data_IF_113537021537
#
_entry.id   IF_113537021537
#
_cell.length_a   1.000
_cell.length_b   1.000
_cell.length_c   1.000
_cell.angle_alpha   90.00
_cell.angle_beta   90.00
_cell.angle_gamma   90.00
#
_symmetry.space_group_name_H-M   'P 1'
#
loop_
_entity.id
_entity.type
_entity.pdbx_description
1 polymer ?
#
# COMPACT_ATOMS: atom_id res chain seq x y z
N UNK A 1 -15.45 13.10 8.85
CA UNK A 1 -16.50 12.19 8.39
C UNK A 1 -16.17 10.75 8.74
N UNK A 2 -17.20 9.97 9.05
CA UNK A 2 -17.02 8.56 9.40
C UNK A 2 -16.72 7.73 8.17
N UNK A 3 -17.38 8.05 7.07
CA UNK A 3 -17.18 7.34 5.81
C UNK A 3 -15.70 7.26 5.45
N UNK A 4 -15.00 8.37 5.62
CA UNK A 4 -13.58 8.42 5.31
C UNK A 4 -12.81 7.36 6.09
N UNK A 5 -13.22 7.14 7.34
CA UNK A 5 -12.56 6.16 8.19
C UNK A 5 -12.88 4.75 7.73
N UNK A 6 -14.14 4.51 7.37
CA UNK A 6 -14.58 3.21 6.90
C UNK A 6 -13.78 2.77 5.67
N UNK A 7 -13.47 3.73 4.80
CA UNK A 7 -12.72 3.44 3.59
C UNK A 7 -11.21 3.47 3.86
N UNK A 8 -10.81 4.36 4.76
CA UNK A 8 -9.40 4.49 5.12
C UNK A 8 -8.91 3.27 5.89
N UNK A 9 -9.81 2.65 6.63
CA UNK A 9 -9.46 1.47 7.42
C UNK A 9 -8.78 0.41 6.55
N UNK A 10 -9.51 -0.06 5.53
CA UNK A 10 -8.99 -1.08 4.60
C UNK A 10 -7.89 -0.54 3.70
N UNK A 11 -8.08 0.67 3.19
CA UNK A 11 -7.10 1.30 2.31
C UNK A 11 -5.77 1.48 3.03
N UNK A 12 -5.81 1.66 4.34
CA UNK A 12 -4.60 1.83 5.14
C UNK A 12 -3.70 0.61 5.02
N UNK A 13 -4.30 -0.57 4.89
CA UNK A 13 -3.53 -1.80 4.77
C UNK A 13 -3.10 -2.04 3.32
N UNK A 14 -4.02 -1.83 2.39
CA UNK A 14 -3.73 -2.02 0.98
C UNK A 14 -2.54 -1.18 0.55
N UNK A 15 -2.51 0.08 1.00
CA UNK A 15 -1.42 0.99 0.66
C UNK A 15 -0.07 0.39 1.04
N UNK A 16 -0.02 -0.27 2.19
CA UNK A 16 1.21 -0.89 2.67
C UNK A 16 1.56 -2.11 1.83
N UNK A 17 0.58 -2.98 1.61
CA UNK A 17 0.79 -4.19 0.81
C UNK A 17 1.32 -3.84 -0.58
N UNK A 18 0.55 -3.05 -1.32
CA UNK A 18 0.96 -2.66 -2.66
C UNK A 18 2.34 -2.04 -2.68
N UNK A 19 2.56 -1.07 -1.81
CA UNK A 19 3.84 -0.39 -1.75
C UNK A 19 5.00 -1.36 -1.60
N UNK A 20 4.79 -2.40 -0.79
CA UNK A 20 5.83 -3.40 -0.54
C UNK A 20 6.17 -4.15 -1.84
N UNK A 21 5.15 -4.39 -2.65
CA UNK A 21 5.34 -5.09 -3.92
C UNK A 21 6.13 -4.24 -4.91
N UNK A 22 5.76 -2.97 -5.01
CA UNK A 22 6.43 -2.04 -5.92
C UNK A 22 7.88 -1.81 -5.50
N UNK A 23 8.10 -1.71 -4.19
CA UNK A 23 9.43 -1.48 -3.65
C UNK A 23 10.34 -2.67 -3.96
N UNK A 24 9.88 -3.86 -3.60
CA UNK A 24 10.66 -5.08 -3.84
C UNK A 24 10.97 -5.24 -5.33
N UNK A 25 10.01 -4.93 -6.17
CA UNK A 25 10.18 -5.03 -7.62
C UNK A 25 11.35 -4.16 -8.09
N UNK A 26 11.34 -2.91 -7.66
CA UNK A 26 12.39 -1.97 -8.04
C UNK A 26 13.76 -2.47 -7.59
N UNK A 27 13.86 -2.86 -6.32
CA UNK A 27 15.11 -3.37 -5.77
C UNK A 27 15.59 -4.60 -6.53
N UNK A 28 14.67 -5.53 -6.77
CA UNK A 28 15.00 -6.76 -7.48
C UNK A 28 15.46 -6.45 -8.90
N UNK A 29 14.82 -5.49 -9.54
CA UNK A 29 15.16 -5.10 -10.91
C UNK A 29 16.50 -4.36 -10.93
N UNK A 30 16.75 -3.58 -9.90
CA UNK A 30 18.00 -2.81 -9.79
C UNK A 30 19.21 -3.72 -9.97
N UNK A 31 19.89 -3.55 -11.10
CA UNK A 31 21.08 -4.36 -11.39
C UNK A 31 20.73 -5.85 -11.40
#
# INVERSE_FOLDING_TARGET
NFIHLIIALPVAVLLIVGGLVIMLYVFHRKR
#
